data_IF_175988326883
#
_entry.id   IF_175988326883
#
_cell.length_a   1.000
_cell.length_b   1.000
_cell.length_c   1.000
_cell.angle_alpha   90.00
_cell.angle_beta   90.00
_cell.angle_gamma   90.00
#
_symmetry.space_group_name_H-M   'P 1'
#
loop_
_entity.id
_entity.type
_entity.pdbx_description
1 polymer ?
#
# COMPACT_ATOMS: atom_id res chain seq x y z
N UNK A 1 70.35 -32.95 -30.64
CA UNK A 1 69.28 -31.46 -29.60
C UNK A 1 67.92 -32.35 -30.77
N UNK A 2 67.02 -31.70 -29.78
CA UNK A 2 65.77 -32.42 -30.39
C UNK A 2 64.53 -33.58 -29.59
N UNK A 3 64.39 -32.84 -28.29
CA UNK A 3 62.66 -33.29 -28.29
C UNK A 3 61.69 -32.85 -29.05
N UNK A 4 60.21 -32.67 -29.20
CA UNK A 4 59.72 -34.27 -27.89
C UNK A 4 58.30 -34.87 -29.35
N UNK A 5 57.83 -35.53 -28.23
CA UNK A 5 56.85 -36.83 -28.30
C UNK A 5 55.75 -35.53 -27.53
N UNK A 6 54.44 -35.47 -28.37
CA UNK A 6 52.92 -35.92 -27.97
C UNK A 6 51.79 -34.70 -29.32
N UNK A 7 51.15 -36.01 -29.16
CA UNK A 7 49.62 -35.80 -29.34
C UNK A 7 49.14 -37.70 -29.70
N UNK A 8 47.33 -37.31 -29.34
CA UNK A 8 46.56 -36.37 -29.06
C UNK A 8 45.90 -37.12 -28.51
N UNK A 9 44.52 -36.52 -27.83
CA UNK A 9 43.74 -36.80 -27.28
C UNK A 9 42.43 -35.88 -27.79
N UNK A 10 41.00 -36.40 -28.27
CA UNK A 10 40.21 -35.37 -28.95
C UNK A 10 39.21 -34.71 -28.47
N UNK A 11 38.61 -33.39 -28.81
CA UNK A 11 37.66 -32.58 -29.23
C UNK A 11 36.31 -32.50 -28.80
N UNK A 12 35.83 -31.62 -28.59
CA UNK A 12 34.10 -31.53 -28.34
C UNK A 12 33.63 -31.38 -27.20
N UNK A 13 33.32 -30.28 -26.91
CA UNK A 13 32.24 -29.48 -27.40
C UNK A 13 31.53 -27.92 -26.34
N UNK A 14 31.91 -26.89 -27.52
CA UNK A 14 31.71 -25.46 -27.62
C UNK A 14 31.67 -24.38 -26.17
N UNK A 15 32.24 -23.68 -26.47
CA UNK A 15 31.93 -22.18 -25.48
C UNK A 15 32.37 -21.27 -26.16
N UNK A 16 31.78 -20.29 -26.51
CA UNK A 16 32.47 -19.20 -26.78
C UNK A 16 32.37 -18.39 -25.88
N UNK A 17 33.46 -16.73 -25.64
CA UNK A 17 34.43 -16.27 -24.95
C UNK A 17 33.22 -14.93 -23.95
N UNK A 18 34.04 -15.22 -22.59
CA UNK A 18 33.73 -14.07 -21.56
C UNK A 18 33.81 -13.19 -21.92
N UNK A 19 32.45 -12.51 -22.50
CA UNK A 19 32.17 -10.98 -22.92
C UNK A 19 32.77 -9.76 -21.87
N UNK A 20 33.20 -8.60 -22.01
CA UNK A 20 33.83 -7.59 -21.65
C UNK A 20 32.97 -7.00 -20.24
N UNK A 21 33.61 -6.80 -19.23
CA UNK A 21 33.03 -6.18 -18.14
C UNK A 21 32.00 -5.11 -18.31
N UNK A 22 30.95 -5.27 -18.28
CA UNK A 22 29.79 -4.48 -17.94
C UNK A 22 30.26 -3.92 -16.49
N UNK A 23 30.55 -2.38 -16.04
CA UNK A 23 30.19 -1.80 -14.92
C UNK A 23 28.66 -2.01 -14.41
N UNK A 24 29.09 -2.76 -13.13
CA UNK A 24 28.02 -2.57 -12.48
C UNK A 24 28.57 -1.92 -10.84
N UNK A 25 28.11 -0.38 -11.01
CA UNK A 25 28.22 0.16 -10.07
C UNK A 25 27.37 -0.23 -8.79
N UNK A 26 28.08 -1.35 -8.04
CA UNK A 26 27.16 -2.03 -6.57
C UNK A 26 28.15 -1.05 -5.60
N UNK A 27 27.20 0.03 -4.60
CA UNK A 27 27.55 0.40 -3.91
C UNK A 27 27.48 -0.67 -2.35
N UNK A 28 28.99 -1.36 -2.21
CA UNK A 28 29.16 -2.05 -1.50
C UNK A 28 29.07 -1.52 0.05
N UNK A 29 27.84 -1.99 0.58
CA UNK A 29 27.82 -1.31 2.31
C UNK A 29 29.24 -1.87 2.75
N UNK A 30 30.44 -1.66 3.02
CA UNK A 30 31.09 -1.95 3.76
C UNK A 30 31.00 -0.52 5.09
N UNK A 31 30.11 -1.15 6.31
CA UNK A 31 30.31 -0.66 7.57
C UNK A 31 30.94 -1.31 8.50
N UNK A 32 32.36 -0.64 8.68
CA UNK A 32 33.36 -1.22 9.53
C UNK A 32 33.22 -0.97 11.11
N UNK A 33 33.17 -1.49 12.03
CA UNK A 33 33.23 -1.86 13.19
C UNK A 33 32.21 -1.18 14.24
N UNK A 34 32.10 -1.88 15.72
CA UNK A 34 31.09 -1.61 16.84
C UNK A 34 31.47 -0.37 17.58
N UNK A 35 30.75 0.68 17.17
CA UNK A 35 30.87 2.05 17.98
C UNK A 35 30.11 2.78 17.57
N UNK A 36 29.40 3.54 18.75
CA UNK A 36 27.63 3.90 18.73
C UNK A 36 27.59 4.75 17.62
N UNK A 37 26.80 4.79 16.34
CA UNK A 37 26.55 4.69 15.26
C UNK A 37 25.60 5.76 15.57
N UNK A 38 26.12 7.32 15.75
CA UNK A 38 24.81 8.18 15.73
C UNK A 38 24.08 8.30 14.38
N UNK A 39 23.36 7.38 13.72
CA UNK A 39 22.78 7.08 12.71
C UNK A 39 22.03 8.83 13.03
N UNK A 40 21.81 9.62 11.71
CA UNK A 40 20.87 10.67 11.70
C UNK A 40 19.93 9.47 10.92
N UNK A 41 19.07 8.99 11.99
CA UNK A 41 17.78 8.11 11.11
C UNK A 41 16.87 8.79 10.86
N UNK A 42 16.73 10.29 11.39
CA UNK A 42 15.89 11.06 11.37
C UNK A 42 16.64 12.50 10.77
N UNK A 43 16.24 13.15 9.71
CA UNK A 43 14.84 12.82 9.09
C UNK A 43 15.04 11.48 7.94
N UNK A 44 13.41 10.82 7.92
CA UNK A 44 13.74 10.26 6.65
C UNK A 44 13.44 10.61 5.17
N UNK A 45 14.50 9.95 4.23
CA UNK A 45 14.05 10.22 2.63
C UNK A 45 13.07 10.61 2.33
N UNK A 46 12.88 11.04 1.27
CA UNK A 46 11.46 11.13 0.61
C UNK A 46 11.00 10.25 0.04
N UNK A 47 12.08 9.35 -0.37
CA UNK A 47 11.86 7.83 -0.64
C UNK A 47 11.00 7.02 0.16
N UNK A 48 11.44 7.21 1.45
CA UNK A 48 10.70 6.52 2.59
C UNK A 48 9.47 6.90 2.66
N UNK A 49 9.26 8.22 2.95
CA UNK A 49 8.08 8.91 3.11
C UNK A 49 7.46 8.75 2.00
N UNK A 50 7.48 8.54 0.80
CA UNK A 50 6.42 8.32 -0.21
C UNK A 50 6.22 6.62 0.08
N UNK A 51 7.33 5.96 0.60
CA UNK A 51 6.59 4.42 0.84
C UNK A 51 5.76 4.61 1.79
N UNK A 52 5.90 5.09 3.25
CA UNK A 52 4.80 5.34 4.21
C UNK A 52 3.62 5.76 3.71
N UNK A 53 3.06 6.39 2.99
CA UNK A 53 2.27 7.38 1.93
C UNK A 53 1.23 6.19 1.30
N UNK A 54 2.42 5.52 0.56
CA UNK A 54 1.60 4.47 -0.52
C UNK A 54 0.78 3.52 0.95
N UNK A 55 1.79 2.94 2.03
CA UNK A 55 1.50 1.92 2.82
C UNK A 55 0.17 2.28 3.01
N UNK A 56 -0.11 3.84 3.33
CA UNK A 56 -1.17 4.06 4.16
C UNK A 56 -2.30 4.06 3.29
N UNK A 57 -1.87 4.63 2.29
CA UNK A 57 -3.17 4.48 0.51
C UNK A 57 -3.75 2.83 0.76
N UNK A 58 -2.85 1.93 0.46
CA UNK A 58 -3.38 0.63 0.63
C UNK A 58 -3.98 0.56 1.91
N UNK A 59 -3.63 0.93 2.71
CA UNK A 59 -4.58 0.02 4.21
C UNK A 59 -5.66 1.12 3.98
N UNK A 60 -5.83 2.17 3.84
CA UNK A 60 -7.48 3.01 4.00
C UNK A 60 -8.18 2.40 2.44
N UNK A 61 -7.55 1.90 1.61
CA UNK A 61 -8.44 1.52 0.43
C UNK A 61 -8.67 0.08 0.42
N UNK A 62 -7.71 -0.57 0.68
CA UNK A 62 -8.22 -2.41 0.73
C UNK A 62 -9.16 -2.76 1.73
N UNK A 63 -9.65 -3.43 1.57
CA UNK A 63 -10.62 -4.07 2.57
C UNK A 63 -9.25 -4.96 3.47
N UNK A 64 -9.76 -4.39 5.19
CA UNK A 64 -9.34 -4.70 5.80
C UNK A 64 -10.21 -5.16 7.07
N UNK A 65 -9.06 -5.50 8.21
CA UNK A 65 -9.78 -5.26 9.38
C UNK A 65 -9.96 -3.75 9.81
N UNK A 66 -9.76 -2.77 9.90
CA UNK A 66 -10.17 -1.30 9.64
C UNK A 66 -11.01 -1.53 8.39
N UNK A 67 -11.42 -1.42 7.30
CA UNK A 67 -12.82 -1.16 6.54
C UNK A 67 -14.00 -2.22 7.36
N UNK A 68 -13.89 -3.19 8.31
CA UNK A 68 -15.16 -4.00 8.61
C UNK A 68 -15.42 -3.10 10.04
N UNK A 69 -15.01 -2.37 10.14
CA UNK A 69 -14.95 -1.41 11.49
C UNK A 69 -15.30 0.08 11.05
N UNK A 70 -14.70 0.65 10.02
CA UNK A 70 -14.85 1.81 9.34
C UNK A 70 -15.60 1.96 7.88
N UNK A 71 -14.96 1.10 7.03
CA UNK A 71 -15.49 1.13 5.82
C UNK A 71 -14.03 1.29 5.38
N UNK A 72 -14.32 1.55 3.55
CA UNK A 72 -12.95 1.54 2.94
C UNK A 72 -13.23 2.98 2.50
N UNK A 73 -11.62 3.81 2.22
CA UNK A 73 -11.77 5.08 1.22
C UNK A 73 -11.67 4.74 -0.18
N UNK A 74 -11.94 5.55 -0.59
CA UNK A 74 -12.20 5.18 -2.51
C UNK A 74 -10.40 5.64 -2.79
N UNK A 75 -9.87 5.00 -3.38
CA UNK A 75 -8.00 5.32 -3.23
C UNK A 75 -7.66 7.01 -4.09
N UNK A 76 -8.43 7.56 -4.21
CA UNK A 76 -8.04 9.22 -4.74
C UNK A 76 -8.36 9.57 -3.65
N UNK A 77 -9.40 9.58 -2.86
CA UNK A 77 -9.55 10.04 -1.28
C UNK A 77 -8.12 10.12 -0.74
N UNK A 78 -8.08 8.40 -0.79
CA UNK A 78 -7.44 8.16 0.67
C UNK A 78 -5.55 8.46 0.10
N UNK A 79 -5.19 9.07 -1.35
CA UNK A 79 -4.16 9.58 -1.59
C UNK A 79 -3.70 10.78 -1.17
N UNK A 80 -5.01 11.71 -1.35
CA UNK A 80 -5.04 12.65 -0.33
C UNK A 80 -4.39 12.78 0.84
N UNK A 81 -5.54 11.98 1.96
CA UNK A 81 -5.92 11.83 3.22
C UNK A 81 -4.26 10.72 3.83
N UNK A 82 -3.84 10.37 3.15
CA UNK A 82 -1.90 9.37 3.31
C UNK A 82 -1.58 10.50 3.33
N UNK A 83 -1.36 11.25 2.69
CA UNK A 83 0.00 12.46 2.55
C UNK A 83 -0.68 13.68 3.00
N UNK A 84 -1.61 13.75 4.25
CA UNK A 84 -1.97 14.79 4.89
C UNK A 84 -1.39 14.31 6.27
N UNK A 85 -1.67 12.84 6.60
CA UNK A 85 -1.52 12.30 7.72
C UNK A 85 0.16 12.13 7.36
N UNK A 86 0.88 11.83 6.97
CA UNK A 86 2.17 11.52 7.02
C UNK A 86 2.97 13.15 6.70
N UNK A 87 2.54 13.47 6.21
CA UNK A 87 3.25 15.21 6.18
C UNK A 87 2.81 16.17 7.55
N UNK A 88 1.89 16.03 8.05
CA UNK A 88 1.30 16.62 9.37
C UNK A 88 2.23 15.28 11.01
N UNK A 89 2.55 14.28 10.45
CA UNK A 89 3.11 13.48 11.22
C UNK A 89 4.56 13.57 11.50
N UNK A 90 5.17 14.00 10.25
CA UNK A 90 6.36 14.31 10.11
C UNK A 90 6.81 15.74 10.55
N UNK A 91 6.00 16.55 10.29
CA UNK A 91 5.77 17.86 10.40
C UNK A 91 6.17 17.80 12.87
N UNK A 92 5.24 16.99 12.96
CA UNK A 92 4.62 16.67 14.87
C UNK A 92 6.13 16.61 15.04
N UNK A 93 6.63 15.21 14.65
CA UNK A 93 7.75 14.56 15.00
C UNK A 93 8.95 15.54 14.55
N UNK A 94 9.75 15.90 13.92
CA UNK A 94 10.13 16.86 13.54
C UNK A 94 10.28 18.26 14.57
N UNK A 95 8.75 18.90 14.71
CA UNK A 95 8.59 19.98 15.62
C UNK A 95 9.09 19.47 17.23
N UNK A 96 8.89 18.00 17.65
CA UNK A 96 9.06 17.42 18.85
C UNK A 96 10.72 17.11 19.23
N UNK A 97 11.38 16.98 17.98
CA UNK A 97 13.21 17.03 18.08
C UNK A 97 13.34 18.12 18.70
N UNK A 98 14.35 17.95 20.08
CA UNK A 98 15.21 18.90 20.47
C UNK A 98 16.13 18.29 19.78
N UNK A 99 17.49 19.63 20.09
CA UNK A 99 19.19 18.66 19.89
C UNK A 99 19.45 17.75 20.32
N UNK A 100 18.74 17.14 21.44
CA UNK A 100 19.12 16.22 22.65
C UNK A 100 18.49 15.02 22.14
N UNK A 101 17.22 14.97 21.47
CA UNK A 101 16.48 13.97 20.71
C UNK A 101 16.86 12.71 20.17
N UNK A 102 17.15 11.76 20.46
CA UNK A 102 17.65 10.49 19.47
C UNK A 102 16.84 10.17 18.49
N UNK A 103 17.38 10.40 17.24
CA UNK A 103 16.74 9.97 15.42
C UNK A 103 15.54 8.62 16.03
N UNK A 104 15.97 8.22 16.81
CA UNK A 104 14.77 6.46 16.79
C UNK A 104 13.67 7.49 17.65
N UNK A 105 13.94 8.10 18.70
CA UNK A 105 12.32 8.75 19.61
C UNK A 105 11.93 9.12 18.96
N UNK A 106 12.49 10.26 17.98
CA UNK A 106 11.71 10.98 17.08
C UNK A 106 10.78 10.12 16.03
N UNK A 107 11.20 8.93 15.47
CA UNK A 107 11.06 8.12 14.52
C UNK A 107 9.68 7.21 15.27
N UNK A 108 9.84 7.24 16.46
CA UNK A 108 8.84 6.50 17.62
C UNK A 108 7.47 7.65 17.30
N UNK A 109 7.95 8.83 17.87
CA UNK A 109 6.71 9.79 17.81
C UNK A 109 5.68 9.98 16.45
N UNK A 110 6.69 9.50 15.27
CA UNK A 110 6.18 9.78 13.92
C UNK A 110 5.24 8.85 13.82
N UNK A 111 5.86 7.63 14.13
CA UNK A 111 5.13 6.30 13.96
C UNK A 111 4.15 5.92 14.47
N UNK A 112 4.00 6.94 15.71
CA UNK A 112 2.83 6.64 17.21
C UNK A 112 1.42 8.05 16.04
N UNK A 113 2.29 8.64 15.90
CA UNK A 113 1.35 10.16 14.76
C UNK A 113 0.43 10.00 13.65
N UNK A 114 1.08 9.08 12.76
CA UNK A 114 0.56 8.43 11.84
C UNK A 114 -0.63 7.46 12.24
N UNK A 115 -0.47 6.69 13.30
CA UNK A 115 -1.13 5.70 13.28
C UNK A 115 -2.39 6.21 14.36
N UNK A 116 -2.20 6.82 14.97
CA UNK A 116 -3.27 7.79 15.54
C UNK A 116 -4.26 8.87 14.54
N UNK A 117 -3.92 9.80 13.59
CA UNK A 117 -4.38 10.12 13.06
C UNK A 117 -4.89 9.29 11.96
N UNK A 118 -4.30 7.78 11.00
CA UNK A 118 -5.23 6.98 10.57
C UNK A 118 -6.50 6.13 11.24
N UNK A 119 -6.15 6.51 12.60
CA UNK A 119 -7.96 5.77 13.30
C UNK A 119 -8.18 7.18 13.60
N UNK A 120 -7.99 8.17 13.61
CA UNK A 120 -9.19 9.11 13.83
C UNK A 120 -9.60 9.83 12.63
N UNK A 121 -9.14 9.75 11.33
CA UNK A 121 -9.33 9.88 10.06
C UNK A 121 -10.80 8.78 9.56
N UNK A 122 -10.41 7.53 9.55
CA UNK A 122 -11.13 6.33 9.52
C UNK A 122 -12.69 6.46 10.75
N UNK A 123 -12.44 6.67 11.54
CA UNK A 123 -13.16 7.14 12.99
C UNK A 123 -14.47 8.33 12.43
N UNK A 124 -13.38 9.58 12.06
CA UNK A 124 -14.71 10.47 11.94
C UNK A 124 -15.52 10.15 10.23
N UNK A 125 -14.95 9.38 9.27
CA UNK A 125 -15.47 8.76 8.41
C UNK A 125 -16.59 8.13 8.64
N UNK A 126 -16.50 7.55 9.34
CA UNK A 126 -17.43 6.11 9.88
C UNK A 126 -18.43 6.77 10.83
N UNK A 127 -18.21 7.82 11.13
CA UNK A 127 -19.54 8.72 12.03
C UNK A 127 -20.36 9.70 11.33
N UNK A 128 -19.54 10.08 10.54
CA UNK A 128 -20.08 10.84 8.87
C UNK A 128 -21.01 10.25 8.48
N UNK A 129 -20.50 8.93 7.70
CA UNK A 129 -21.22 8.10 6.94
C UNK A 129 -23.03 7.45 7.71
N UNK A 130 -22.59 7.13 8.98
CA UNK A 130 -23.73 6.90 9.99
C UNK A 130 -24.54 7.95 9.92
N UNK A 131 -24.81 9.03 9.87
CA UNK A 131 -25.56 10.15 9.53
C UNK A 131 -25.77 10.44 8.38
N UNK A 132 -25.14 9.61 7.15
CA UNK A 132 -26.13 10.12 5.36
C UNK A 132 -26.78 8.84 5.05
N UNK A 133 -26.96 7.54 6.05
CA UNK A 133 -27.46 6.37 5.86
C UNK A 133 -28.93 6.58 5.66
N UNK A 134 -29.43 7.87 6.71
CA UNK A 134 -31.26 8.19 6.98
C UNK A 134 -31.47 9.16 6.09
N UNK A 135 -31.05 9.45 4.63
CA UNK A 135 -31.66 10.57 3.86
C UNK A 135 -31.78 9.95 2.39
N UNK A 136 -31.62 8.45 2.51
CA UNK A 136 -31.58 7.97 0.87
C UNK A 136 -32.25 6.18 1.01
N UNK A 137 -33.42 6.35 1.45
CA UNK A 137 -34.57 5.38 0.77
C UNK A 137 -35.60 6.18 0.84
N UNK A 138 -36.24 7.10 0.49
CA UNK A 138 -37.09 7.92 -0.27
C UNK A 138 -37.09 8.20 -1.56
N UNK A 139 -38.49 7.91 -2.10
CA UNK A 139 -38.44 8.41 -3.64
C UNK A 139 -37.70 7.46 -4.84
N UNK A 140 -38.14 6.26 -5.70
CA UNK A 140 -39.68 6.12 -6.01
C UNK A 140 -40.00 5.00 -5.88
N UNK A 141 -41.21 4.61 -5.73
CA UNK A 141 -42.39 4.28 -6.13
C UNK A 141 -43.75 4.32 -5.53
N UNK A 142 -44.40 5.52 -6.15
CA UNK A 142 -45.57 4.70 -6.12
C UNK A 142 -46.48 4.29 -7.27
N UNK A 143 -46.55 2.72 -7.16
CA UNK A 143 -48.22 2.61 -7.15
C UNK A 143 -49.41 3.65 -7.98
N UNK A 144 -49.45 2.42 -8.85
CA UNK A 144 -50.82 2.62 -10.02
C UNK A 144 -51.47 1.35 -10.03
N UNK A 145 -52.74 1.51 -9.45
CA UNK A 145 -53.46 0.24 -9.12
C UNK A 145 -53.89 0.04 -10.20
N UNK A 146 -54.60 -1.37 -9.77
CA UNK A 146 -55.09 -2.68 -10.79
C UNK A 146 -57.05 -2.02 -10.81
N UNK A 147 -56.93 -2.48 -12.08
CA UNK A 147 -58.01 -2.74 -12.39
C UNK A 147 -58.32 -3.23 -14.43
N UNK A 148 -59.43 -3.68 -14.40
CA UNK A 148 -59.93 -5.17 -14.88
C UNK A 148 -60.33 -5.69 -16.53
N UNK A 149 -60.28 -6.88 -16.71
CA UNK A 149 -61.53 -7.63 -17.56
C UNK A 149 -60.99 -7.26 -18.75
N UNK A 150 -60.31 -8.37 -19.84
CA UNK A 150 -60.94 -9.43 -20.48
C UNK A 150 -60.09 -11.07 -20.72
N UNK A 151 -60.85 -12.17 -19.85
CA UNK A 151 -61.61 -12.51 -20.87
C UNK A 151 -61.21 -13.61 -22.16
N UNK A 152 -60.50 -14.77 -22.20
CA UNK A 152 -60.91 -15.92 -23.43
C UNK A 152 -59.85 -17.03 -23.16
N UNK A 153 -60.76 -18.19 -22.65
CA UNK A 153 -60.56 -19.59 -23.36
C UNK A 153 -58.49 -19.70 -23.28
N UNK A 154 -57.93 -20.88 -22.89
CA UNK A 154 -58.02 -22.09 -22.92
C UNK A 154 -58.39 -23.09 -21.87
N UNK A 155 -58.96 -24.23 -21.51
CA UNK A 155 -58.69 -25.19 -20.81
C UNK A 155 -58.18 -26.23 -21.50
N UNK A 156 -57.00 -27.19 -20.92
CA UNK A 156 -57.03 -28.76 -21.41
C UNK A 156 -55.67 -29.02 -21.31
N UNK A 157 -55.21 -30.00 -20.52
CA UNK A 157 -55.52 -30.79 -19.59
C UNK A 157 -54.25 -32.00 -19.22
N UNK A 158 -53.82 -32.35 -18.12
CA UNK A 158 -53.30 -33.48 -17.71
C UNK A 158 -52.30 -34.53 -18.73
N UNK A 159 -50.82 -34.78 -18.24
CA UNK A 159 -51.05 -36.35 -17.82
C UNK A 159 -49.13 -36.63 -17.88
N UNK A 160 -48.85 -36.96 -16.63
CA UNK A 160 -47.94 -38.25 -15.97
C UNK A 160 -45.77 -37.26 -16.88
#
# INVERSE_FOLDING_TARGET
MSDPEIAPAPEQDSAPPPTEALNQDQPSTKLDKPGGISFSIWPPTQRTRDAVVNRLIETLSTPSVLSKRYGTIPPDEASSVARIIEDEAFTTAGGSSSSEDDGIEILQVYSKEISKRMLDTVKARATSASSVDNVATQNSTPDVPPSPAVEAASVADSES
#
